data_IF_117761369334
#
_entry.id   IF_117761369334
#
_cell.length_a   1.000
_cell.length_b   1.000
_cell.length_c   1.000
_cell.angle_alpha   90.00
_cell.angle_beta   90.00
_cell.angle_gamma   90.00
#
_symmetry.space_group_name_H-M   'P 1'
#
loop_
_entity.id
_entity.type
_entity.pdbx_description
1 polymer ?
#
# COMPACT_ATOMS: atom_id res chain seq x y z
N UNK A 1 6.09 3.44 4.52
CA UNK A 1 6.01 2.87 5.86
C UNK A 1 4.97 3.55 6.46
N UNK A 2 4.95 4.76 6.87
CA UNK A 2 4.49 5.55 8.18
C UNK A 2 3.08 5.79 7.93
N UNK A 3 3.12 6.07 6.48
CA UNK A 3 1.84 6.63 6.09
C UNK A 3 0.60 5.44 6.11
N UNK A 4 1.06 4.69 5.91
CA UNK A 4 0.95 3.14 5.65
C UNK A 4 -0.42 2.64 7.20
N UNK A 5 0.70 3.03 8.04
CA UNK A 5 0.32 3.07 9.51
C UNK A 5 -0.89 3.87 9.83
N UNK A 6 -0.61 5.12 9.62
CA UNK A 6 -1.87 6.43 9.64
C UNK A 6 -2.81 5.95 9.04
N UNK A 7 -3.00 5.52 7.47
CA UNK A 7 -4.21 5.08 7.17
C UNK A 7 -4.75 3.69 7.96
N UNK A 8 -3.81 2.83 8.51
CA UNK A 8 -4.49 1.82 9.59
C UNK A 8 -5.23 2.13 10.83
N UNK A 9 -4.94 3.28 11.10
CA UNK A 9 -5.03 3.97 12.41
C UNK A 9 -6.61 4.85 12.16
N UNK A 10 -6.73 5.45 10.95
CA UNK A 10 -7.72 5.80 10.61
C UNK A 10 -7.71 7.70 10.14
N UNK A 11 -6.56 7.88 10.29
CA UNK A 11 -6.08 9.25 10.34
C UNK A 11 -5.29 9.81 8.68
N UNK A 12 -5.75 8.73 7.88
CA UNK A 12 -5.80 8.69 6.40
C UNK A 12 -6.64 8.13 5.72
N UNK A 13 -7.31 8.63 4.55
CA UNK A 13 -8.70 8.02 3.77
C UNK A 13 -7.80 6.77 2.63
N UNK A 14 -6.77 7.56 2.41
CA UNK A 14 -5.43 6.77 1.62
C UNK A 14 -4.03 7.25 1.21
N UNK A 15 -3.46 6.15 0.56
CA UNK A 15 -1.99 6.04 0.47
C UNK A 15 -1.79 5.93 -0.66
N UNK A 16 -1.19 6.77 -1.90
CA UNK A 16 -0.87 6.46 -3.15
C UNK A 16 0.62 6.80 -3.44
N UNK A 17 1.80 5.69 -3.94
CA UNK A 17 2.71 6.14 -5.06
C UNK A 17 2.80 5.74 -6.29
N UNK A 18 2.65 6.27 -7.05
CA UNK A 18 2.37 5.54 -8.71
C UNK A 18 3.52 6.61 -9.21
N UNK A 19 4.59 6.34 -8.35
CA UNK A 19 5.98 6.94 -9.17
C UNK A 19 6.88 6.23 -9.42
N UNK A 20 6.16 4.76 -9.67
CA UNK A 20 7.28 3.29 -9.76
C UNK A 20 8.82 3.24 -9.16
N UNK A 21 8.71 3.70 -8.07
CA UNK A 21 9.88 4.23 -6.77
C UNK A 21 10.09 3.25 -6.09
N UNK A 22 8.82 2.92 -4.71
CA UNK A 22 9.18 2.48 -3.73
C UNK A 22 9.38 1.17 -4.20
N UNK A 23 10.48 -0.09 -2.84
CA UNK A 23 10.27 -1.12 -3.03
C UNK A 23 9.12 -1.68 -1.93
N UNK A 24 9.50 -2.96 -2.57
CA UNK A 24 8.98 -4.16 -1.25
C UNK A 24 9.31 -4.00 -0.13
N UNK A 25 10.55 -3.89 0.49
CA UNK A 25 11.41 -3.69 1.38
C UNK A 25 10.76 -2.10 2.14
N UNK A 26 10.27 -1.19 1.34
CA UNK A 26 10.00 0.33 1.94
C UNK A 26 8.51 0.16 2.44
N UNK A 27 8.06 -0.88 1.99
CA UNK A 27 6.93 -1.47 2.21
C UNK A 27 5.78 -1.85 3.34
N UNK A 28 6.69 -2.87 2.64
CA UNK A 28 5.87 -4.50 3.42
C UNK A 28 5.67 -4.71 4.88
N UNK A 29 6.19 -3.62 5.87
CA UNK A 29 5.58 -3.98 7.34
C UNK A 29 4.14 -3.07 7.34
N UNK A 30 4.42 -1.65 6.45
CA UNK A 30 3.22 -0.93 6.41
C UNK A 30 2.06 -1.30 5.72
N UNK A 31 2.18 -2.25 4.14
CA UNK A 31 1.11 -2.89 4.09
C UNK A 31 0.71 -4.31 5.11
N UNK A 32 1.17 -4.98 5.45
CA UNK A 32 0.30 -6.04 6.68
C UNK A 32 -0.30 -5.24 7.52
N UNK A 33 0.09 -4.27 8.61
CA UNK A 33 -0.68 -3.40 9.24
C UNK A 33 -2.02 -2.73 8.43
N UNK A 34 -1.75 -1.96 7.16
CA UNK A 34 -2.76 -1.49 6.61
C UNK A 34 -4.21 -2.91 6.24
N UNK A 35 -3.37 -3.90 5.81
CA UNK A 35 -4.33 -5.03 5.74
C UNK A 35 -5.20 -5.53 6.60
N UNK A 36 -4.48 -5.99 7.75
CA UNK A 36 -5.13 -6.31 8.89
C UNK A 36 -6.19 -5.02 9.41
N UNK A 37 -5.59 -4.10 9.41
CA UNK A 37 -7.06 -2.79 9.75
C UNK A 37 -7.88 -2.97 8.60
N UNK A 38 -8.21 -3.77 7.60
CA UNK A 38 -9.16 -3.49 6.86
C UNK A 38 -9.24 -2.80 5.59
N UNK A 39 -7.67 -2.33 5.11
CA UNK A 39 -7.18 -1.28 4.15
C UNK A 39 -7.39 -2.30 2.64
N UNK A 40 -7.75 -1.66 1.82
CA UNK A 40 -7.86 -2.20 0.13
C UNK A 40 -6.20 -1.64 0.01
N UNK A 41 -5.54 -3.11 -0.50
CA UNK A 41 -4.37 -2.64 -1.26
C UNK A 41 -3.83 -3.12 -2.97
N UNK A 42 -3.96 -2.65 -3.45
CA UNK A 42 -3.62 -2.43 -4.85
C UNK A 42 -2.42 -2.04 -5.66
N UNK A 43 -1.93 -2.79 -6.83
CA UNK A 43 -1.14 -2.11 -7.79
C UNK A 43 -1.99 -0.85 -8.38
N UNK A 44 -1.31 -0.18 -9.46
CA UNK A 44 -1.77 1.02 -10.15
C UNK A 44 -2.48 0.25 -11.35
N UNK A 45 -3.32 -1.22 -11.51
CA UNK A 45 -4.02 -1.56 -12.14
C UNK A 45 -5.31 -1.99 -11.57
N UNK A 46 -5.32 -1.52 -9.61
CA UNK A 46 -6.42 -1.99 -9.40
C UNK A 46 -6.39 -3.68 -8.72
N UNK A 47 -5.46 -4.48 -9.27
CA UNK A 47 -5.12 -5.60 -8.71
C UNK A 47 -4.65 -6.12 -7.52
N UNK A 48 -5.24 -7.01 -6.50
CA UNK A 48 -4.19 -6.60 -5.05
C UNK A 48 -3.03 -6.71 -5.20
N UNK A 49 -2.16 -6.33 -4.37
CA UNK A 49 -0.38 -5.75 -4.72
C UNK A 49 0.00 -7.08 -4.10
N UNK A 50 0.97 -8.08 -5.20
CA UNK A 50 1.24 -9.13 -4.98
C UNK A 50 2.97 -8.74 -5.21
N UNK A 51 4.20 -8.71 -4.23
CA UNK A 51 5.32 -9.05 -4.83
C UNK A 51 6.13 -9.98 -3.34
N UNK A 52 7.25 -10.14 -4.36
CA UNK A 52 8.38 -10.76 -3.83
C UNK A 52 9.14 -10.02 -2.75
N UNK A 53 9.62 -10.42 -2.06
CA UNK A 53 10.88 -9.50 -1.27
C UNK A 53 12.03 -9.42 -1.54
N UNK A 54 12.17 -8.71 -2.62
CA UNK A 54 12.96 -8.02 -3.22
C UNK A 54 13.41 -6.53 -2.95
N UNK A 55 15.22 -6.03 -3.03
CA UNK A 55 15.38 -4.92 -2.63
C UNK A 55 15.70 -4.39 -3.79
N UNK A 56 15.19 -4.25 -4.73
CA UNK A 56 15.43 -3.80 -6.12
C UNK A 56 14.44 -3.78 -7.22
N UNK A 57 13.57 -4.62 -7.13
CA UNK A 57 12.52 -4.43 -7.69
C UNK A 57 11.32 -3.01 -7.45
N UNK A 58 11.24 -2.14 -8.36
CA UNK A 58 9.80 -0.90 -8.02
C UNK A 58 8.56 -1.45 -8.39
N UNK A 59 7.46 -0.45 -7.52
CA UNK A 59 6.12 -1.06 -7.84
C UNK A 59 5.37 -0.16 -7.76
N UNK A 60 4.40 0.18 -7.96
CA UNK A 60 3.11 1.33 -7.68
C UNK A 60 2.14 0.64 -6.48
N UNK A 61 2.06 1.42 -5.63
CA UNK A 61 1.08 0.69 -4.54
C UNK A 61 -0.32 2.01 -4.17
N UNK A 62 -1.79 1.60 -4.36
CA UNK A 62 -2.79 2.50 -4.03
C UNK A 62 -3.32 1.88 -2.38
N UNK A 63 -3.32 2.41 -1.85
CA UNK A 63 -3.57 1.43 -0.25
C UNK A 63 -5.43 3.03 0.33
N UNK A 64 -5.95 2.54 0.09
CA UNK A 64 -7.38 2.78 0.70
C UNK A 64 -8.53 2.03 1.62
N UNK A 65 -9.24 3.07 2.17
CA UNK A 65 -10.22 2.72 3.80
C UNK A 65 -11.44 2.22 3.14
N UNK A 66 -11.46 2.14 1.46
CA UNK A 66 -12.82 1.85 0.89
C UNK A 66 -13.07 1.47 -0.39
N UNK A 67 -13.92 1.02 -0.82
CA UNK A 67 -14.15 0.72 -2.42
C UNK A 67 -14.34 1.55 -3.33
N UNK A 68 -15.01 2.57 -2.66
CA UNK A 68 -15.67 3.88 -3.16
C UNK A 68 -14.09 4.64 -3.87
N UNK A 69 -12.85 4.88 -2.92
CA UNK A 69 -11.62 5.24 -3.03
C UNK A 69 -10.86 4.88 -3.95
N UNK A 70 -10.97 3.63 -4.16
CA UNK A 70 -10.22 2.46 -5.37
C UNK A 70 -10.66 3.18 -6.81
#
# INVERSE_FOLDING_TARGET
AMELAYLAKGALDGVLDIRNYVRPTDIAAGVLIAREAGAIVTDDTGKELKFDLSASEKLNIIAVNSEKLL
#
